data_IF_154263364081
#
_entry.id   IF_154263364081
#
_cell.length_a   1.000
_cell.length_b   1.000
_cell.length_c   1.000
_cell.angle_alpha   90.00
_cell.angle_beta   90.00
_cell.angle_gamma   90.00
#
_symmetry.space_group_name_H-M   'P 1'
#
loop_
_entity.id
_entity.type
_entity.pdbx_description
1 polymer ?
#
# COMPACT_ATOMS: atom_id res chain seq x y z
N UNK A 1 13.45 -7.31 6.25
CA UNK A 1 14.48 -7.61 5.26
C UNK A 1 14.52 -8.44 4.61
N UNK A 2 14.12 -8.82 3.22
CA UNK A 2 13.95 -10.37 3.07
C UNK A 2 15.55 -11.00 2.34
N UNK A 3 16.65 -9.99 2.34
CA UNK A 3 17.94 -10.10 1.83
C UNK A 3 18.94 -10.83 2.97
N UNK A 4 18.12 -10.30 4.55
CA UNK A 4 19.22 -10.83 5.79
C UNK A 4 18.43 -12.03 6.36
N UNK A 5 19.14 -12.78 7.01
CA UNK A 5 18.85 -14.00 7.85
C UNK A 5 18.31 -13.04 9.27
N UNK A 6 16.97 -13.35 9.91
CA UNK A 6 16.74 -15.02 9.53
C UNK A 6 15.70 -14.58 8.63
N UNK A 7 15.39 -13.49 7.97
CA UNK A 7 13.86 -13.96 7.30
C UNK A 7 14.43 -14.41 5.34
N UNK A 8 15.65 -14.02 5.43
CA UNK A 8 15.88 -14.57 3.55
C UNK A 8 15.51 -16.62 3.78
N UNK A 9 15.32 -17.14 4.89
CA UNK A 9 14.93 -18.31 4.76
C UNK A 9 13.62 -18.77 5.06
N UNK A 10 12.84 -17.85 5.44
CA UNK A 10 11.26 -18.12 5.03
C UNK A 10 10.49 -18.18 3.82
N UNK A 11 9.67 -18.73 3.39
CA UNK A 11 9.41 -19.06 2.16
C UNK A 11 8.23 -17.66 1.42
N UNK A 12 7.70 -16.98 2.94
CA UNK A 12 7.02 -15.91 2.30
C UNK A 12 8.51 -14.66 1.37
N UNK A 13 9.58 -14.55 2.07
CA UNK A 13 10.93 -14.05 1.15
C UNK A 13 11.26 -14.77 -0.29
N UNK A 14 10.98 -15.87 -0.32
CA UNK A 14 11.46 -16.41 -1.54
C UNK A 14 10.72 -16.15 -2.54
N UNK A 15 11.18 -15.37 -3.87
CA UNK A 15 10.85 -14.67 -4.91
C UNK A 15 10.59 -15.68 -6.12
N UNK A 16 10.97 -16.96 -5.71
CA UNK A 16 10.72 -17.90 -7.11
C UNK A 16 9.11 -18.48 -6.72
N UNK A 17 8.44 -18.12 -5.69
CA UNK A 17 7.04 -19.02 -5.30
C UNK A 17 6.32 -17.65 -5.57
N UNK A 18 4.72 -18.42 -6.00
CA UNK A 18 3.96 -17.78 -6.13
C UNK A 18 3.36 -16.55 -4.79
N UNK A 19 2.47 -15.14 -5.12
CA UNK A 19 2.09 -14.46 -3.78
C UNK A 19 1.29 -15.43 -2.96
N UNK A 20 0.16 -16.27 -3.58
CA UNK A 20 -0.37 -16.99 -2.68
C UNK A 20 0.20 -18.17 -1.27
N UNK A 21 1.45 -18.78 -2.29
CA UNK A 21 2.51 -19.88 -1.28
C UNK A 21 3.09 -18.82 -0.51
N UNK A 22 3.83 -17.59 -0.76
CA UNK A 22 3.91 -16.75 -0.16
C UNK A 22 3.65 -16.28 0.78
N UNK A 23 1.63 -15.77 0.69
CA UNK A 23 1.36 -14.97 1.92
C UNK A 23 0.77 -16.26 2.39
N UNK A 24 0.41 -17.20 2.72
CA UNK A 24 0.04 -18.74 2.66
C UNK A 24 1.03 -19.34 4.04
N UNK A 25 2.36 -19.05 3.70
CA UNK A 25 3.45 -19.24 4.53
C UNK A 25 3.55 -18.28 5.64
N UNK A 26 3.59 -16.82 5.10
CA UNK A 26 3.41 -16.00 6.32
C UNK A 26 2.70 -16.12 7.17
N UNK A 27 1.03 -16.44 6.58
CA UNK A 27 -0.36 -16.43 7.44
C UNK A 27 -0.45 -17.61 8.95
N UNK A 28 0.49 -19.09 8.17
CA UNK A 28 0.67 -20.29 8.64
C UNK A 28 1.78 -19.73 10.18
N UNK A 29 2.42 -19.14 10.01
CA UNK A 29 3.64 -18.64 10.95
C UNK A 29 2.90 -17.62 11.90
N UNK A 30 1.71 -16.81 11.89
CA UNK A 30 1.16 -16.02 13.03
C UNK A 30 0.11 -16.55 13.99
N UNK A 31 0.32 -16.18 15.18
CA UNK A 31 -0.37 -16.67 16.48
C UNK A 31 -1.87 -15.75 15.83
N UNK A 32 -3.23 -16.66 16.64
CA UNK A 32 -4.43 -16.01 16.12
C UNK A 32 -4.84 -14.59 16.82
N UNK A 33 -4.01 -13.67 17.74
CA UNK A 33 -3.80 -12.71 18.27
C UNK A 33 -3.30 -11.60 16.70
N UNK A 34 -2.28 -12.30 16.45
CA UNK A 34 -1.49 -11.23 15.36
C UNK A 34 -2.51 -11.31 13.55
N UNK A 35 -3.17 -12.42 13.75
CA UNK A 35 -4.02 -12.52 12.54
C UNK A 35 -5.24 -11.59 12.53
N UNK A 36 -6.19 -11.46 14.16
CA UNK A 36 -7.05 -10.59 14.22
C UNK A 36 -6.30 -9.14 14.22
N UNK A 37 -5.02 -9.17 14.50
CA UNK A 37 -4.41 -7.43 14.49
C UNK A 37 -4.50 -7.14 13.33
N UNK A 38 -3.89 -7.86 12.16
CA UNK A 38 -3.66 -7.64 10.77
C UNK A 38 -5.22 -7.65 10.16
N UNK A 39 -6.49 -7.93 10.54
CA UNK A 39 -8.00 -7.27 9.99
C UNK A 39 -8.29 -5.74 9.98
N UNK A 40 -6.88 -5.02 11.05
CA UNK A 40 -7.74 -4.09 10.75
C UNK A 40 -7.06 -2.79 9.80
N UNK A 41 -7.43 -1.88 9.40
CA UNK A 41 -6.78 -0.77 8.76
C UNK A 41 -5.45 -0.19 8.76
N UNK A 42 -5.44 -0.01 10.12
CA UNK A 42 -3.99 0.13 10.57
C UNK A 42 -3.13 -1.22 11.52
N UNK A 43 -2.79 -2.02 10.26
CA UNK A 43 -2.41 -3.45 10.51
C UNK A 43 -0.89 -3.02 11.47
N UNK A 44 -0.50 -3.52 12.92
CA UNK A 44 0.70 -3.27 13.13
C UNK A 44 1.68 -4.09 12.97
N UNK A 45 3.25 -3.62 13.22
CA UNK A 45 4.18 -4.85 13.04
C UNK A 45 4.32 -6.32 13.53
N UNK A 46 4.97 -6.69 12.84
CA UNK A 46 4.65 -8.60 13.43
C UNK A 46 6.34 -8.19 14.07
N UNK A 47 6.84 -7.79 14.87
CA UNK A 47 8.45 -7.53 15.15
C UNK A 47 9.02 -9.15 14.91
N UNK A 48 8.61 -10.10 15.37
CA UNK A 48 9.19 -11.47 15.47
C UNK A 48 9.48 -12.03 14.01
N UNK A 49 8.71 -11.43 13.46
CA UNK A 49 8.55 -12.06 11.83
C UNK A 49 9.46 -10.88 11.06
N UNK A 50 9.79 -9.81 11.42
CA UNK A 50 10.52 -8.60 10.99
C UNK A 50 9.65 -7.86 10.01
N UNK A 51 8.23 -7.70 10.05
CA UNK A 51 7.26 -7.52 9.15
C UNK A 51 6.85 -5.86 9.93
N UNK A 52 7.11 -4.99 9.28
CA UNK A 52 6.68 -3.43 9.27
C UNK A 52 5.54 -3.43 9.65
N UNK A 53 4.57 -2.48 10.18
CA UNK A 53 3.52 -2.06 10.48
C UNK A 53 2.82 -1.22 9.05
N UNK A 54 1.27 -1.99 8.52
CA UNK A 54 0.97 -1.98 7.85
C UNK A 54 -0.30 -1.09 7.28
N UNK A 55 -0.37 0.08 6.56
CA UNK A 55 -1.81 1.30 6.81
C UNK A 55 -2.32 0.69 5.77
N UNK A 56 -3.19 0.10 5.69
CA UNK A 56 -4.29 -0.10 4.41
C UNK A 56 -5.06 1.07 4.29
N UNK A 57 -5.01 2.60 4.36
CA UNK A 57 -5.64 3.78 4.27
C UNK A 57 -4.95 4.39 3.03
N UNK A 58 -4.97 4.20 1.97
CA UNK A 58 -4.76 5.24 0.92
C UNK A 58 -5.91 5.52 -0.12
N UNK A 59 -6.03 6.68 -0.04
CA UNK A 59 -7.09 6.98 -1.36
C UNK A 59 -7.16 7.21 -2.57
N UNK A 60 -7.20 7.45 -3.61
CA UNK A 60 -6.86 7.28 -4.95
C UNK A 60 -8.33 7.67 -6.34
N UNK A 61 -9.36 8.38 -5.28
CA UNK A 61 -10.74 8.37 -6.27
C UNK A 61 -10.41 9.22 -7.80
N UNK A 62 -9.38 10.46 -7.94
CA UNK A 62 -9.52 10.96 -8.92
C UNK A 62 -8.22 11.55 -8.84
N UNK A 63 -7.07 11.07 -8.79
CA UNK A 63 -5.45 11.06 -8.50
C UNK A 63 -5.38 10.50 -6.75
N UNK A 64 -4.05 10.78 -6.71
CA UNK A 64 -3.85 10.06 -5.24
C UNK A 64 -4.60 11.30 -4.16
N UNK A 65 -4.51 10.91 -2.80
CA UNK A 65 -5.16 11.34 -1.84
C UNK A 65 -4.64 11.26 -0.49
N UNK A 66 -5.16 11.68 0.68
CA UNK A 66 -4.30 11.36 2.17
C UNK A 66 -5.24 12.66 3.02
N UNK A 67 -5.76 12.03 4.04
CA UNK A 67 -7.03 12.99 4.87
C UNK A 67 -5.93 14.00 5.59
N UNK A 68 -4.97 14.46 5.25
CA UNK A 68 -3.50 15.72 5.77
C UNK A 68 -3.01 15.36 7.00
N UNK A 69 -2.81 14.15 7.27
CA UNK A 69 -1.70 14.03 7.95
C UNK A 69 -0.04 14.01 7.88
N UNK A 70 0.10 14.77 8.90
CA UNK A 70 1.74 15.68 8.98
C UNK A 70 2.54 14.72 8.04
N UNK A 71 2.64 13.04 7.80
CA UNK A 71 3.07 12.22 7.25
C UNK A 71 3.08 12.57 5.34
N UNK A 72 2.57 13.67 5.21
CA UNK A 72 2.09 14.33 3.29
C UNK A 72 2.42 15.54 3.51
N UNK A 73 3.07 16.30 4.57
CA UNK A 73 2.93 17.61 4.73
C UNK A 73 4.45 18.27 3.51
N UNK A 74 3.99 18.73 2.61
CA UNK A 74 5.21 18.94 1.31
C UNK A 74 4.91 17.98 -0.04
N UNK A 75 4.16 17.47 0.15
CA UNK A 75 3.95 16.34 -0.64
C UNK A 75 2.57 16.53 -2.00
N UNK A 76 3.04 16.59 -2.73
CA UNK A 76 1.91 16.72 -3.69
C UNK A 76 1.78 15.50 -5.16
N UNK A 77 0.71 15.89 -5.70
CA UNK A 77 -0.01 14.91 -6.20
C UNK A 77 -1.13 15.76 -7.46
N UNK A 78 -1.03 15.16 -8.48
CA UNK A 78 -2.22 15.36 -9.71
C UNK A 78 -3.52 15.49 -8.69
N UNK A 79 -4.10 16.30 -9.32
CA UNK A 79 -6.05 15.78 -8.63
C UNK A 79 -6.82 16.10 -10.36
N UNK A 80 -6.99 14.68 -10.75
CA UNK A 80 -7.38 15.05 -12.00
C UNK A 80 -9.51 15.19 -11.67
N UNK A 81 -10.08 15.05 -13.02
CA UNK A 81 -11.31 15.40 -13.16
C UNK A 81 -11.98 14.12 -12.28
N UNK A 82 -13.16 14.33 -11.50
CA UNK A 82 -13.85 13.64 -10.54
C UNK A 82 -14.42 12.54 -11.76
N UNK A 83 -14.46 11.29 -11.34
CA UNK A 83 -15.28 10.22 -11.70
C UNK A 83 -16.76 10.56 -12.92
N UNK A 84 -17.46 11.01 -12.22
CA UNK A 84 -18.42 11.54 -13.21
C UNK A 84 -17.88 12.66 -14.74
N UNK A 85 -16.65 12.79 -14.47
CA UNK A 85 -16.63 14.27 -15.85
C UNK A 85 -15.70 13.08 -16.53
N UNK A 86 -14.95 11.94 -15.75
CA UNK A 86 -13.98 11.35 -16.71
C UNK A 86 -15.18 10.14 -17.47
N UNK A 87 -16.30 10.06 -16.44
CA UNK A 87 -17.55 9.14 -17.35
C UNK A 87 -17.99 9.79 -18.28
N UNK A 88 -18.11 10.74 -18.57
CA UNK A 88 -18.64 12.47 -19.39
C UNK A 88 -17.48 12.10 -20.60
N UNK A 89 -16.41 11.89 -20.36
CA UNK A 89 -15.52 11.55 -21.72
C UNK A 89 -16.02 10.31 -22.79
N UNK A 90 -16.76 9.67 -22.16
CA UNK A 90 -17.19 8.17 -23.03
C UNK A 90 -15.56 8.13 -23.55
N UNK A 91 -14.41 7.94 -23.07
CA UNK A 91 -13.24 7.55 -23.32
C UNK A 91 -12.47 6.36 -22.39
N UNK A 92 -12.19 5.33 -22.75
CA UNK A 92 -11.74 4.46 -22.21
C UNK A 92 -10.45 4.54 -21.59
N UNK A 93 -9.72 4.98 -22.85
CA UNK A 93 -8.01 5.41 -22.72
C UNK A 93 -7.61 6.50 -21.81
N UNK A 94 -9.20 7.49 -22.42
CA UNK A 94 -8.16 8.84 -21.09
C UNK A 94 -8.65 8.27 -19.15
N UNK A 95 -9.66 6.97 -19.07
CA UNK A 95 -9.34 6.61 -17.75
C UNK A 95 -8.28 5.84 -17.22
N UNK A 96 -7.47 4.96 -18.17
CA UNK A 96 -7.06 4.11 -17.97
C UNK A 96 -5.83 5.07 -17.58
N UNK A 97 -5.29 6.37 -18.87
CA UNK A 97 -4.09 7.35 -18.35
C UNK A 97 -3.94 7.83 -16.94
N UNK A 98 -5.30 8.06 -16.95
CA UNK A 98 -5.38 8.74 -14.94
C UNK A 98 -5.16 7.54 -14.43
N UNK A 99 -5.62 6.44 -14.15
CA UNK A 99 -5.21 5.42 -13.30
C UNK A 99 -3.76 5.11 -13.28
N UNK A 100 -2.94 5.35 -14.36
CA UNK A 100 -1.47 4.51 -14.71
C UNK A 100 -0.84 5.89 -14.15
N UNK A 101 -1.42 7.33 -14.37
CA UNK A 101 -0.50 8.11 -13.31
C UNK A 101 -0.67 8.34 -11.97
N UNK A 102 -2.26 7.77 -11.96
CA UNK A 102 -2.09 7.64 -10.39
C UNK A 102 -1.36 6.88 -9.66
N UNK A 103 -1.05 5.71 -10.22
CA UNK A 103 -0.36 4.31 -9.79
C UNK A 103 1.07 4.61 -9.49
N UNK A 104 1.86 5.98 -10.38
CA UNK A 104 2.98 6.13 -10.52
C UNK A 104 3.31 6.68 -9.49
N UNK A 105 2.28 8.46 -9.25
CA UNK A 105 2.61 8.77 -8.15
C UNK A 105 2.30 8.17 -6.59
N UNK A 106 1.34 7.38 -6.49
CA UNK A 106 1.67 6.07 -5.44
C UNK A 106 2.79 5.62 -5.10
N UNK A 107 3.06 5.11 -6.11
CA UNK A 107 4.20 4.35 -5.75
C UNK A 107 5.61 5.02 -5.22
N UNK A 108 5.89 6.25 -6.24
CA UNK A 108 6.75 7.27 -5.57
C UNK A 108 6.57 7.88 -4.31
N UNK A 109 4.86 8.11 -3.89
CA UNK A 109 4.85 8.74 -2.89
C UNK A 109 5.04 7.19 -1.33
N UNK A 110 4.80 6.78 -1.95
CA UNK A 110 4.82 4.82 -1.29
C UNK A 110 6.08 4.73 -0.62
N UNK A 111 7.47 5.01 -1.58
CA UNK A 111 8.60 4.89 -1.61
C UNK A 111 9.30 6.06 -0.57
N UNK A 112 9.26 7.23 -0.63
CA UNK A 112 9.18 8.15 0.42
C UNK A 112 8.73 8.06 1.53
N UNK A 113 7.50 7.50 2.25
CA UNK A 113 7.01 7.69 3.15
C UNK A 113 7.79 6.55 3.81
N UNK A 114 8.13 5.09 3.39
CA UNK A 114 8.95 4.11 3.71
C UNK A 114 10.14 4.62 4.42
N UNK A 115 10.78 5.58 3.24
CA UNK A 115 11.80 5.73 3.53
C UNK A 115 11.57 6.98 4.97
N UNK A 116 10.98 7.63 4.89
CA UNK A 116 10.69 8.96 6.60
C UNK A 116 10.65 7.72 7.46
N UNK A 117 9.88 6.43 7.04
CA UNK A 117 9.07 5.71 8.35
C UNK A 117 9.53 5.06 8.83
N UNK A 118 10.98 4.67 8.64
CA UNK A 118 11.77 3.19 8.66
C UNK A 118 10.83 2.01 8.27
N UNK A 119 10.11 2.36 6.96
CA UNK A 119 9.53 0.94 6.49
C UNK A 119 8.50 0.29 7.31
N UNK A 120 7.81 1.34 7.97
CA UNK A 120 6.38 1.67 8.20
C UNK A 120 5.70 2.00 7.25
N UNK A 121 4.30 1.77 7.25
CA UNK A 121 3.58 2.73 6.22
C UNK A 121 2.31 3.11 7.18
N UNK A 122 2.19 4.52 6.56
CA UNK A 122 1.20 5.68 7.44
C UNK A 122 -0.05 5.50 6.38
N UNK A 123 -1.01 6.45 6.78
CA UNK A 123 -1.88 7.01 5.94
C UNK A 123 -1.21 7.31 4.90
N UNK A 124 -2.02 6.92 3.31
CA UNK A 124 -1.60 7.17 2.05
C UNK A 124 -0.53 6.73 1.61
N UNK A 125 0.32 5.84 2.50
CA UNK A 125 1.36 5.45 1.94
C UNK A 125 1.57 3.95 1.74
N UNK A 126 0.18 3.44 1.92
CA UNK A 126 -0.55 2.51 1.35
C UNK A 126 -0.58 1.88 0.23
N UNK A 127 -0.23 1.24 -0.93
CA UNK A 127 -0.20 0.49 -1.88
C UNK A 127 -1.85 0.13 -2.59
N UNK A 128 -2.73 0.01 -1.45
CA UNK A 128 -3.78 -0.59 -1.90
C UNK A 128 -5.08 0.92 -1.56
N UNK A 129 -5.87 1.10 -3.03
CA UNK A 129 -6.03 1.93 -3.49
C UNK A 129 -7.62 1.86 -2.69
N UNK A 130 -8.18 2.47 -1.99
CA UNK A 130 -9.77 2.50 -1.68
C UNK A 130 -10.28 3.70 -1.81
N UNK A 131 -11.33 4.05 -2.82
CA UNK A 131 -11.84 4.95 -3.44
C UNK A 131 -13.85 5.15 -3.06
N UNK A 132 -14.35 5.00 -2.04
CA UNK A 132 -15.62 5.07 -2.31
C UNK A 132 -16.63 6.45 -2.46
N UNK A 133 -17.48 6.21 -3.34
CA UNK A 133 -18.56 7.42 -3.76
C UNK A 133 -19.54 7.45 -2.57
#
# INVERSE_FOLDING_TARGET
DCASSPQSSYTFCDTSKSPEERATDLVSRLTTEEIIAQTSTIAPAISRLGINAYNWRSNCLHGWASSGGHWTSGLHWTVFPAPINLGASFDPEIVEQVGSATSTEGRALHNIMLEAEKGDSTEAAGLNCFSPN
#
